data_IF_644098948714
#
_entry.id   IF_644098948714
#
_cell.length_a   1.000
_cell.length_b   1.000
_cell.length_c   1.000
_cell.angle_alpha   90.00
_cell.angle_beta   90.00
_cell.angle_gamma   90.00
#
_symmetry.space_group_name_H-M   'P 1'
#
loop_
_entity.id
_entity.type
_entity.pdbx_description
1 polymer ?
#
# COMPACT_ATOMS: atom_id res chain seq x y z
N UNK A 1 13.23 23.46 1.61
CA UNK A 1 12.14 25.03 0.75
C UNK A 1 11.51 23.00 -0.04
N UNK A 2 10.67 23.16 -0.34
CA UNK A 2 10.07 22.22 -1.32
C UNK A 2 10.11 22.79 -2.50
N UNK A 3 10.16 22.17 -3.75
CA UNK A 3 10.34 22.56 -5.30
C UNK A 3 8.78 22.57 -5.85
N UNK A 4 8.08 21.28 -4.97
CA UNK A 4 6.69 21.64 -5.89
C UNK A 4 5.91 22.67 -5.84
N UNK A 5 5.50 22.95 -6.62
CA UNK A 5 4.20 24.08 -7.10
C UNK A 5 3.16 23.78 -7.43
N UNK A 6 2.40 24.85 -7.49
CA UNK A 6 1.04 24.36 -8.06
C UNK A 6 -0.11 23.51 -7.30
N UNK A 7 -0.93 22.87 -7.39
CA UNK A 7 -1.47 21.63 -7.17
C UNK A 7 -0.30 20.52 -6.06
N UNK A 8 0.99 20.20 -6.73
CA UNK A 8 1.81 19.33 -6.02
C UNK A 8 1.99 20.18 -4.85
N UNK A 9 1.93 21.43 -4.09
CA UNK A 9 2.58 21.49 -3.12
C UNK A 9 1.64 20.73 -1.64
N UNK A 10 0.17 20.81 -2.32
CA UNK A 10 -0.33 20.55 -1.19
C UNK A 10 -0.41 18.76 -0.79
N UNK A 11 0.49 17.92 -1.94
CA UNK A 11 0.57 16.12 -1.91
C UNK A 11 1.99 15.88 -0.83
N UNK A 12 2.36 14.89 -0.45
CA UNK A 12 3.55 14.22 0.04
C UNK A 12 3.19 13.06 -0.70
N UNK A 13 4.68 12.80 -0.91
CA UNK A 13 4.64 11.24 -1.14
C UNK A 13 4.23 10.08 -0.11
N UNK A 14 3.18 9.06 -0.81
CA UNK A 14 2.60 8.12 -0.11
C UNK A 14 3.93 7.39 0.32
N UNK A 15 4.57 7.20 1.41
CA UNK A 15 5.58 6.08 2.09
C UNK A 15 4.78 5.37 3.09
N UNK A 16 4.73 3.63 2.37
CA UNK A 16 4.42 2.92 3.35
C UNK A 16 5.36 2.46 4.07
N UNK A 17 5.17 1.63 5.46
CA UNK A 17 5.56 0.76 5.80
C UNK A 17 5.23 -0.45 5.94
N UNK A 18 6.88 -1.10 5.99
CA UNK A 18 6.88 -3.01 5.53
C UNK A 18 6.05 -3.29 7.02
N UNK A 19 4.79 -3.93 6.99
CA UNK A 19 3.94 -4.19 7.60
C UNK A 19 5.24 -5.22 8.75
N UNK A 20 5.87 -6.28 8.24
CA UNK A 20 6.81 -6.77 9.08
C UNK A 20 7.27 -7.74 8.62
N UNK A 21 8.69 -7.43 9.14
CA UNK A 21 9.56 -9.29 9.20
C UNK A 21 9.08 -9.69 10.42
N UNK A 22 8.41 -10.95 10.62
CA UNK A 22 8.27 -11.74 11.94
C UNK A 22 9.05 -13.06 11.96
N UNK A 23 10.24 -12.87 13.00
CA UNK A 23 10.97 -14.24 12.59
C UNK A 23 10.40 -15.16 13.23
N UNK A 24 10.65 -15.98 13.06
CA UNK A 24 10.23 -17.81 13.82
C UNK A 24 11.40 -17.92 14.63
N UNK A 25 10.49 -18.25 15.88
CA UNK A 25 10.89 -18.86 16.76
C UNK A 25 12.23 -19.65 16.74
N UNK A 26 13.23 -19.16 17.75
CA UNK A 26 14.70 -19.81 17.38
C UNK A 26 14.33 -21.51 17.77
N UNK A 27 13.50 -22.32 18.36
CA UNK A 27 13.13 -23.54 18.84
C UNK A 27 12.15 -23.77 18.02
N UNK A 28 11.43 -22.96 17.23
CA UNK A 28 10.17 -23.06 16.31
C UNK A 28 9.94 -23.87 15.18
N UNK A 29 9.14 -23.99 14.21
CA UNK A 29 8.82 -24.34 12.92
C UNK A 29 9.44 -22.84 12.06
N UNK A 30 10.72 -23.54 11.67
CA UNK A 30 11.47 -22.41 10.71
C UNK A 30 10.65 -21.89 9.86
N UNK A 31 9.45 -22.43 9.08
CA UNK A 31 8.60 -21.86 8.72
C UNK A 31 7.57 -20.63 9.36
N UNK A 32 7.38 -20.99 9.98
CA UNK A 32 6.06 -20.17 11.04
C UNK A 32 7.00 -18.49 11.30
N UNK A 33 7.26 -17.87 9.87
CA UNK A 33 7.61 -16.49 9.94
C UNK A 33 6.84 -15.71 8.80
N UNK A 34 6.96 -14.26 9.31
CA UNK A 34 6.38 -13.20 8.14
C UNK A 34 7.56 -11.96 7.70
N UNK A 35 6.96 -11.87 6.42
CA UNK A 35 7.66 -10.59 5.63
C UNK A 35 6.82 -10.14 4.75
N UNK A 36 7.54 -8.79 3.98
CA UNK A 36 6.76 -7.82 2.87
C UNK A 36 5.87 -8.28 2.01
N UNK A 37 6.24 -9.76 1.75
CA UNK A 37 5.67 -10.30 0.50
C UNK A 37 4.31 -11.07 0.81
N UNK A 38 4.14 -11.20 2.10
CA UNK A 38 3.00 -11.94 2.63
C UNK A 38 1.95 -10.79 2.95
N UNK A 39 2.24 -9.89 2.60
CA UNK A 39 1.47 -8.46 3.08
C UNK A 39 1.66 -7.68 1.23
N UNK A 40 1.58 -8.15 0.26
CA UNK A 40 1.75 -7.72 -0.97
C UNK A 40 0.56 -8.81 -1.78
N UNK A 41 -0.49 -7.96 -2.01
CA UNK A 41 -1.34 -8.90 -2.93
C UNK A 41 -1.34 -8.76 -3.97
N UNK A 42 -1.12 -10.27 -4.36
CA UNK A 42 -1.75 -11.06 -6.05
C UNK A 42 -3.27 -11.14 -6.17
N UNK A 43 -3.44 -10.47 -7.26
CA UNK A 43 -4.83 -11.28 -7.69
C UNK A 43 -4.52 -13.00 -8.04
N UNK A 44 -6.00 -13.48 -7.76
CA UNK A 44 -5.83 -15.28 -7.72
C UNK A 44 -6.77 -15.29 -9.53
N UNK A 45 -5.42 -15.39 -10.57
CA UNK A 45 -5.94 -15.57 -12.05
C UNK A 45 -5.57 -16.37 -12.24
N UNK A 46 -5.79 -17.00 -13.60
CA UNK A 46 -5.83 -18.31 -14.09
C UNK A 46 -4.65 -18.22 -14.92
N UNK A 47 -3.99 -16.89 -15.16
CA UNK A 47 -2.51 -16.66 -16.05
C UNK A 47 -2.01 -15.37 -15.49
N UNK A 48 -0.52 -15.52 -15.30
CA UNK A 48 -0.06 -14.35 -14.34
C UNK A 48 0.63 -13.52 -15.22
N UNK A 49 0.80 -13.87 -16.77
CA UNK A 49 1.33 -12.99 -17.69
C UNK A 49 0.84 -11.58 -18.21
N UNK A 50 0.03 -10.69 -17.29
CA UNK A 50 -0.03 -9.31 -17.27
C UNK A 50 -0.44 -8.48 -15.99
N UNK A 51 0.10 -7.41 -15.75
CA UNK A 51 -0.79 -6.86 -14.47
C UNK A 51 -1.79 -6.37 -14.82
N UNK A 52 -2.65 -7.05 -14.14
CA UNK A 52 -4.45 -6.92 -13.96
C UNK A 52 -4.58 -5.64 -13.70
N UNK A 53 -5.56 -4.92 -14.63
CA UNK A 53 -5.85 -3.59 -14.46
C UNK A 53 -7.82 -4.04 -14.00
N UNK A 54 -7.78 -3.83 -12.59
CA UNK A 54 -9.20 -4.27 -12.24
C UNK A 54 -10.30 -3.24 -12.37
N UNK A 55 -11.19 -3.69 -12.99
CA UNK A 55 -11.68 -2.21 -13.73
C UNK A 55 -13.24 -1.91 -12.63
N UNK A 56 -13.72 -3.10 -11.47
CA UNK A 56 -14.74 -3.03 -10.48
C UNK A 56 -15.50 -3.47 -10.72
N UNK A 57 -15.95 -4.28 -11.79
CA UNK A 57 -17.75 -4.82 -12.19
C UNK A 57 -17.44 -6.05 -11.37
N UNK A 58 -16.77 -6.59 -10.93
CA UNK A 58 -16.83 -7.90 -9.82
C UNK A 58 -15.63 -7.66 -9.00
N UNK A 59 -16.21 -8.86 -7.62
CA UNK A 59 -15.19 -8.59 -6.26
C UNK A 59 -13.89 -9.82 -6.57
N UNK A 60 -12.99 -9.28 -6.55
CA UNK A 60 -11.82 -10.13 -6.84
C UNK A 60 -11.11 -10.69 -5.77
N UNK A 61 -10.79 -11.79 -5.70
CA UNK A 61 -9.64 -12.39 -4.75
C UNK A 61 -8.72 -12.03 -4.74
N UNK A 62 -7.51 -12.23 -3.74
CA UNK A 62 -5.93 -12.18 -3.54
C UNK A 62 -5.41 -12.65 -3.19
N UNK A 63 -4.57 -13.15 -2.82
CA UNK A 63 -3.47 -13.65 -2.37
C UNK A 63 -2.28 -13.49 -1.93
N UNK A 64 -1.36 -13.67 -1.22
CA UNK A 64 0.12 -13.17 -0.73
C UNK A 64 0.86 -13.47 -2.05
N UNK A 65 1.90 -12.80 -2.40
CA UNK A 65 3.05 -13.20 -3.00
C UNK A 65 3.61 -13.58 -2.25
N UNK A 66 3.97 -14.09 -0.86
CA UNK A 66 4.69 -14.48 -0.45
C UNK A 66 4.96 -16.23 -0.41
N UNK A 67 5.62 -17.05 -0.14
CA UNK A 67 5.80 -18.34 -0.05
C UNK A 67 4.60 -19.03 0.53
N UNK A 68 4.50 -20.15 0.57
CA UNK A 68 3.37 -21.32 1.10
C UNK A 68 3.95 -21.50 2.60
N UNK A 69 3.15 -20.76 3.50
CA UNK A 69 3.48 -21.08 5.03
C UNK A 69 2.68 -21.06 5.44
N UNK A 70 1.83 -21.83 4.94
CA UNK A 70 -0.52 -21.90 5.71
C UNK A 70 -0.14 -22.42 6.63
N UNK A 71 0.62 -24.02 6.39
CA UNK A 71 0.51 -25.22 7.96
C UNK A 71 0.90 -24.24 8.85
N UNK A 72 2.25 -24.22 8.66
CA UNK A 72 3.38 -23.90 9.72
C UNK A 72 2.38 -22.34 10.71
N UNK A 73 2.25 -21.44 9.69
CA UNK A 73 1.52 -20.14 10.31
C UNK A 73 0.26 -21.01 11.01
N UNK A 74 -0.46 -21.61 10.52
CA UNK A 74 -1.53 -21.72 11.35
C UNK A 74 -1.50 -22.96 12.71
N UNK A 75 -0.65 -23.66 12.50
CA UNK A 75 0.12 -24.35 13.88
C UNK A 75 0.52 -23.36 14.71
N UNK A 76 0.84 -22.23 14.50
CA UNK A 76 2.05 -21.43 15.43
C UNK A 76 0.74 -20.68 15.90
N UNK A 77 -0.32 -19.57 15.12
CA UNK A 77 -1.32 -18.88 15.85
C UNK A 77 -2.79 -19.63 15.92
N UNK A 78 -2.95 -20.62 15.50
CA UNK A 78 -4.16 -21.30 16.30
C UNK A 78 -5.11 -20.83 15.44
N UNK A 79 -6.20 -20.81 16.24
CA UNK A 79 -7.73 -19.86 16.15
C UNK A 79 -7.42 -18.14 16.09
N UNK A 80 -6.40 -17.46 16.22
CA UNK A 80 -5.80 -16.17 16.01
C UNK A 80 -5.82 -16.16 14.69
N UNK A 81 -6.17 -15.13 14.28
CA UNK A 81 -6.42 -14.25 12.73
C UNK A 81 -5.28 -13.32 13.07
N UNK A 82 -4.32 -13.41 11.63
CA UNK A 82 -3.32 -12.40 11.46
C UNK A 82 -4.19 -10.68 11.08
N UNK A 83 -2.92 -9.98 11.92
CA UNK A 83 -3.38 -8.80 11.22
C UNK A 83 -2.84 -8.38 10.23
N UNK A 84 -3.50 -7.27 9.21
CA UNK A 84 -3.44 -7.39 8.34
C UNK A 84 -3.07 -5.56 8.21
N UNK A 85 -2.41 -5.57 7.70
CA UNK A 85 -2.24 -3.41 7.08
C UNK A 85 -3.53 -3.10 6.92
N UNK A 86 -3.89 -2.13 7.04
CA UNK A 86 -4.91 -1.01 6.43
C UNK A 86 -4.28 -0.35 4.82
N UNK A 87 -3.37 -0.24 4.72
CA UNK A 87 -3.49 0.30 3.72
C UNK A 87 -1.92 -0.75 2.85
N UNK A 88 -1.83 -1.45 2.25
CA UNK A 88 -0.87 -1.82 1.56
C UNK A 88 -0.47 -1.88 -0.32
N UNK A 89 0.86 -2.30 -1.15
CA UNK A 89 1.11 -2.45 -2.15
C UNK A 89 0.23 -3.31 -2.45
N UNK A 90 -0.31 -3.77 -4.14
CA UNK A 90 -1.01 -4.71 -4.92
C UNK A 90 0.32 -4.98 -5.71
N UNK A 91 0.96 -6.69 -6.01
CA UNK A 91 1.85 -7.26 -7.49
C UNK A 91 0.78 -6.27 -8.02
N UNK A 92 2.13 -5.74 -9.42
CA UNK A 92 1.97 -4.30 -10.20
C UNK A 92 1.83 -3.32 -9.38
N UNK A 93 2.64 -2.31 -9.56
CA UNK A 93 2.84 -0.80 -9.05
C UNK A 93 1.75 0.07 -9.24
N UNK A 94 0.34 -0.46 -10.45
CA UNK A 94 -0.52 0.08 -10.09
C UNK A 94 -1.72 -0.08 -9.35
N UNK A 95 -1.67 -0.84 -8.63
CA UNK A 95 -2.60 -1.03 -7.69
C UNK A 95 -2.39 -0.41 -6.37
N UNK A 96 -3.20 -0.43 -5.01
CA UNK A 96 -2.87 -0.16 -3.56
C UNK A 96 -4.51 -1.11 -3.30
N UNK A 97 -3.59 -2.10 -2.25
CA UNK A 97 -4.95 -2.80 -1.19
C UNK A 97 -5.18 -1.48 0.05
N UNK A 98 -6.34 -1.04 0.37
CA UNK A 98 -7.10 -0.18 1.25
C UNK A 98 -7.97 -1.42 1.87
N UNK A 99 -8.45 -1.09 3.35
CA UNK A 99 -9.36 -1.52 3.86
C UNK A 99 -10.92 -0.59 3.64
N UNK A 100 -11.73 -1.19 3.42
CA UNK A 100 -13.37 -0.45 3.31
C UNK A 100 -12.93 0.79 4.16
N UNK A 101 -13.13 0.81 5.24
CA UNK A 101 -12.90 1.95 6.28
C UNK A 101 -12.11 3.24 5.51
N UNK A 102 -10.91 2.76 5.08
CA UNK A 102 -10.13 3.87 4.57
C UNK A 102 -10.94 4.56 3.02
N UNK A 103 -10.90 3.57 2.12
CA UNK A 103 -11.66 3.54 0.97
C UNK A 103 -12.61 4.57 0.92
N UNK A 104 -13.87 4.17 1.48
CA UNK A 104 -15.19 4.75 1.85
C UNK A 104 -15.14 6.43 2.09
N UNK A 105 -13.96 6.87 2.58
CA UNK A 105 -13.36 8.08 3.02
C UNK A 105 -12.98 8.74 2.27
N UNK A 106 -12.23 8.04 0.73
CA UNK A 106 -11.78 8.56 -0.34
C UNK A 106 -12.72 8.96 -1.31
N UNK A 107 -12.99 10.18 -1.96
CA UNK A 107 -13.83 9.91 -3.80
C UNK A 107 -12.66 10.59 -4.48
N UNK A 108 -13.14 10.36 -5.60
CA UNK A 108 -12.12 10.15 -6.94
C UNK A 108 -13.11 10.94 -7.98
N UNK A 109 -12.66 11.71 -8.67
CA UNK A 109 -13.09 12.31 -9.57
C UNK A 109 -12.52 11.23 -10.85
N UNK A 110 -13.52 11.19 -11.73
CA UNK A 110 -13.12 10.60 -13.22
C UNK A 110 -11.96 10.81 -13.93
N UNK A 111 -11.71 11.70 -13.70
CA UNK A 111 -10.28 12.59 -14.60
C UNK A 111 -9.28 11.82 -14.25
N UNK A 112 -9.22 11.61 -12.75
CA UNK A 112 -7.82 10.64 -12.49
C UNK A 112 -7.77 8.68 -12.64
N UNK A 113 -9.01 8.44 -13.21
CA UNK A 113 -9.24 6.84 -14.25
C UNK A 113 -8.91 6.00 -12.82
N UNK A 114 -9.04 5.95 -11.85
CA UNK A 114 -9.19 5.14 -10.36
C UNK A 114 -10.33 4.19 -10.66
N UNK A 115 -10.28 3.23 -10.28
CA UNK A 115 -11.26 2.03 -10.22
C UNK A 115 -11.22 1.81 -9.28
N UNK A 116 -12.71 1.28 -8.08
CA UNK A 116 -12.57 0.91 -6.35
C UNK A 116 -12.91 -0.49 -7.39
N UNK A 117 -12.12 -1.86 -6.79
CA UNK A 117 -12.40 -3.10 -6.97
C UNK A 117 -13.05 -3.83 -5.54
N UNK A 118 -13.90 -4.83 -5.14
CA UNK A 118 -14.30 -5.24 -3.94
C UNK A 118 -13.00 -6.40 -3.68
N UNK A 119 -12.44 -6.09 -3.23
CA UNK A 119 -11.38 -7.13 -2.79
C UNK A 119 -11.95 -8.36 -1.51
N UNK A 120 -11.71 -9.78 -1.54
CA UNK A 120 -11.46 -11.07 -0.89
C UNK A 120 -10.14 -10.64 -0.75
N UNK A 121 -9.15 -11.36 0.39
CA UNK A 121 -8.04 -11.56 0.26
C UNK A 121 -7.88 -12.77 0.94
N UNK A 122 -6.71 -13.63 0.75
CA UNK A 122 -6.25 -14.93 0.96
C UNK A 122 -5.04 -14.69 2.22
N UNK A 123 -4.91 -14.67 3.40
CA UNK A 123 -3.45 -14.23 4.08
C UNK A 123 -2.64 -15.63 3.98
N UNK A 124 -1.26 -15.13 4.32
CA UNK A 124 -0.71 -16.13 4.89
C UNK A 124 -0.52 -17.12 5.27
N UNK A 125 -2.10 -16.97 6.48
CA UNK A 125 -2.26 -18.35 6.84
C UNK A 125 -3.65 -19.19 6.74
N UNK A 126 -3.79 -18.45 5.47
CA UNK A 126 -4.54 -19.50 4.27
C UNK A 126 -6.11 -19.15 4.55
N UNK A 127 -6.40 -18.22 5.59
CA UNK A 127 -7.99 -17.38 6.15
C UNK A 127 -8.43 -16.31 5.10
N UNK A 128 -9.36 -16.80 4.65
CA UNK A 128 -10.31 -15.53 4.01
C UNK A 128 -10.77 -14.67 4.54
N UNK A 129 -10.54 -13.32 4.43
CA UNK A 129 -10.67 -11.93 4.78
C UNK A 129 -11.15 -10.67 3.99
N UNK A 130 -12.67 -10.33 4.47
CA UNK A 130 -13.40 -9.54 3.77
C UNK A 130 -13.04 -8.12 4.33
N UNK A 131 -13.64 -7.16 3.60
CA UNK A 131 -13.73 -5.39 3.72
C UNK A 131 -12.61 -4.52 3.30
N UNK A 132 -11.65 -5.08 2.00
CA UNK A 132 -10.98 -4.52 1.45
C UNK A 132 -11.66 -4.13 0.29
N UNK A 133 -10.82 -2.95 -0.33
CA UNK A 133 -10.68 -2.54 -2.24
C UNK A 133 -9.39 -2.20 -1.98
N UNK A 134 -9.12 -3.14 -3.76
CA UNK A 134 -8.18 -2.26 -4.58
C UNK A 134 -8.23 -1.61 -5.21
N UNK A 135 -7.62 -0.36 -5.27
CA UNK A 135 -7.92 0.81 -5.99
C UNK A 135 -6.74 0.80 -7.07
N UNK A 136 -6.77 0.83 -7.96
CA UNK A 136 -6.53 0.79 -9.28
C UNK A 136 -6.18 1.85 -10.05
N UNK A 137 -4.99 2.21 -10.59
CA UNK A 137 -4.61 3.41 -11.08
C UNK A 137 -4.57 3.12 -13.19
N UNK A 138 -5.65 3.68 -13.43
CA UNK A 138 -5.08 3.13 -15.04
C UNK A 138 -4.64 4.50 -15.75
N UNK A 139 -5.24 5.47 -15.55
CA UNK A 139 -4.02 6.75 -16.19
C UNK A 139 -2.93 7.00 -16.07
N UNK A 140 -2.32 7.55 -16.42
CA UNK A 140 -0.81 7.58 -16.84
C UNK A 140 -0.80 9.47 -16.55
N UNK A 141 -0.02 9.74 -15.28
CA UNK A 141 -0.48 11.30 -14.96
C UNK A 141 0.95 11.80 -14.63
N UNK A 142 1.62 12.24 -16.27
CA UNK A 142 3.23 12.81 -16.10
C UNK A 142 3.03 14.30 -15.09
N UNK A 143 4.25 14.21 -14.77
CA UNK A 143 4.25 15.39 -13.28
C UNK A 143 4.27 16.46 -14.31
N UNK A 144 4.72 16.39 -15.45
CA UNK A 144 4.55 18.18 -16.19
C UNK A 144 3.40 18.46 -16.49
N UNK A 145 2.02 17.31 -16.66
CA UNK A 145 0.93 17.89 -16.89
C UNK A 145 -0.30 17.55 -15.76
N UNK A 146 0.39 17.93 -14.38
CA UNK A 146 -0.48 17.66 -13.35
C UNK A 146 -1.34 18.88 -13.42
N UNK A 147 -0.53 20.10 -13.31
CA UNK A 147 -1.26 21.01 -13.10
C UNK A 147 -2.07 21.64 -14.05
N UNK A 148 -2.15 21.31 -15.12
CA UNK A 148 -3.34 21.20 -16.40
C UNK A 148 -4.48 20.55 -16.38
N UNK A 149 -3.45 19.13 -15.84
CA UNK A 149 -4.97 18.27 -16.33
C UNK A 149 -5.67 17.99 -15.10
N UNK A 150 -5.27 18.46 -13.51
CA UNK A 150 -6.42 18.33 -12.65
C UNK A 150 -6.44 20.40 -12.35
N UNK A 151 -6.71 21.14 -12.66
CA UNK A 151 -6.91 22.63 -13.00
C UNK A 151 -8.26 22.91 -12.25
N UNK A 152 -8.76 21.74 -12.92
CA UNK A 152 -11.20 21.71 -12.60
C UNK A 152 -10.81 21.01 -11.51
N UNK A 153 -10.75 19.81 -11.00
CA UNK A 153 -10.84 18.93 -10.07
C UNK A 153 -10.18 19.32 -9.08
N UNK A 154 -11.20 19.52 -7.93
CA UNK A 154 -11.66 19.63 -6.57
C UNK A 154 -10.25 18.85 -5.84
N UNK A 155 -9.90 19.35 -4.81
CA UNK A 155 -8.73 18.89 -4.15
C UNK A 155 -9.65 17.37 -3.43
N UNK A 156 -10.71 17.44 -2.68
CA UNK A 156 -11.28 16.28 -2.19
C UNK A 156 -11.87 15.07 -3.23
N UNK A 157 -11.69 15.53 -4.43
CA UNK A 157 -11.98 14.46 -5.38
C UNK A 157 -10.43 13.97 -6.21
N UNK A 158 -9.53 14.62 -5.40
CA UNK A 158 -8.30 13.74 -5.85
C UNK A 158 -7.12 13.64 -4.75
N UNK A 159 -7.90 12.88 -3.27
CA UNK A 159 -6.80 12.76 -2.38
C UNK A 159 -5.69 11.65 -2.32
N UNK A 160 -5.45 11.09 -3.42
CA UNK A 160 -4.60 10.11 -3.88
C UNK A 160 -4.34 10.30 -5.32
N UNK A 161 -3.13 10.49 -6.19
CA UNK A 161 -2.74 10.63 -7.38
C UNK A 161 -1.70 9.97 -7.71
N UNK A 162 -1.07 8.91 -9.03
CA UNK A 162 0.02 8.39 -9.20
C UNK A 162 0.36 9.08 -10.31
N UNK A 163 1.61 9.69 -10.41
CA UNK A 163 2.38 10.29 -10.60
C UNK A 163 3.30 9.62 -11.23
N UNK A 164 3.94 10.20 -12.78
CA UNK A 164 4.78 9.19 -13.71
C UNK A 164 6.38 10.46 -13.55
N UNK A 165 7.24 10.07 -12.30
CA UNK A 165 8.60 10.57 -12.77
C UNK A 165 9.47 10.30 -13.93
N UNK A 166 9.39 9.51 -14.38
CA UNK A 166 10.42 8.74 -15.22
C UNK A 166 9.61 7.68 -16.09
N UNK A 167 9.91 6.99 -17.42
CA UNK A 167 9.90 6.60 -18.26
C UNK A 167 9.67 5.21 -17.39
N UNK A 168 10.14 4.69 -16.67
CA UNK A 168 10.17 3.77 -15.45
C UNK A 168 10.06 3.85 -14.01
N UNK A 169 9.89 5.12 -13.64
CA UNK A 169 9.46 5.13 -12.24
C UNK A 169 8.40 6.29 -12.35
N UNK A 170 7.23 5.66 -11.08
CA UNK A 170 6.06 6.30 -10.91
C UNK A 170 5.67 6.24 -9.14
N UNK A 171 5.37 7.44 -8.56
CA UNK A 171 5.24 7.41 -7.40
C UNK A 171 3.88 7.41 -6.93
N UNK A 172 3.34 6.87 -5.84
CA UNK A 172 1.95 7.42 -4.93
C UNK A 172 1.91 8.97 -4.34
N UNK A 173 1.35 9.83 -4.72
CA UNK A 173 1.33 11.24 -3.83
C UNK A 173 -0.68 11.56 -3.23
N UNK A 174 0.03 11.34 -1.70
CA UNK A 174 -1.33 12.13 -0.92
C UNK A 174 -1.57 13.48 -0.34
N UNK A 175 -2.65 13.38 -0.24
CA UNK A 175 -3.26 14.95 -0.45
C UNK A 175 -2.85 14.77 1.55
N UNK A 176 -1.99 16.02 1.96
CA UNK A 176 -1.69 16.04 3.17
C UNK A 176 -2.92 15.81 3.82
N UNK A 177 -4.40 16.35 3.53
CA UNK A 177 -5.21 16.73 4.40
C UNK A 177 -6.07 14.54 4.89
N UNK A 178 -5.56 14.65 3.58
CA UNK A 178 -5.50 12.67 3.85
C UNK A 178 -4.61 12.39 4.71
N UNK A 179 -3.76 12.15 4.52
CA UNK A 179 -2.59 12.09 5.25
C UNK A 179 -2.61 12.50 6.86
N UNK A 180 -2.77 13.85 7.14
CA UNK A 180 -3.25 14.20 8.25
C UNK A 180 -4.52 13.19 9.07
N UNK A 181 -5.49 13.00 8.23
CA UNK A 181 -6.77 12.23 8.52
C UNK A 181 -6.17 10.69 9.63
N UNK A 182 -5.38 10.00 8.13
CA UNK A 182 -5.16 8.82 8.31
C UNK A 182 -3.94 8.79 9.83
N UNK A 183 -3.32 9.80 10.14
CA UNK A 183 -2.72 10.20 11.50
C UNK A 183 -3.58 10.05 12.38
N UNK A 184 -4.03 10.86 12.39
CA UNK A 184 -5.45 11.07 13.38
C UNK A 184 -5.74 9.95 13.90
N UNK A 185 -6.12 8.82 12.29
CA UNK A 185 -7.22 7.49 13.22
C UNK A 185 -6.09 6.64 13.43
N UNK A 186 -4.63 6.45 13.42
CA UNK A 186 -3.42 5.80 14.16
C UNK A 186 -3.34 4.54 13.09
N UNK A 187 -3.34 5.33 11.74
CA UNK A 187 -3.51 4.26 10.58
C UNK A 187 -1.36 3.59 10.61
N UNK A 188 -1.50 3.19 10.87
CA UNK A 188 0.22 2.59 11.17
C UNK A 188 0.90 1.87 9.77
N UNK A 189 0.54 1.66 8.64
CA UNK A 189 1.23 1.15 7.70
C UNK A 189 1.72 2.16 7.12
N UNK A 190 1.88 3.56 7.55
CA UNK A 190 2.03 4.69 6.53
C UNK A 190 3.07 5.77 7.10
N UNK A 191 4.23 5.90 6.83
CA UNK A 191 4.80 7.26 7.43
C UNK A 191 4.46 8.12 6.92
N UNK A 192 4.33 9.00 8.21
CA UNK A 192 4.68 10.60 8.09
C UNK A 192 5.20 11.56 8.45
N UNK A 193 6.67 11.15 8.56
CA UNK A 193 7.80 11.53 9.27
C UNK A 193 8.65 11.47 7.60
N UNK A 194 8.32 12.19 6.32
CA UNK A 194 8.71 12.19 4.99
C UNK A 194 9.85 13.13 5.32
N UNK A 195 11.39 12.51 4.45
CA UNK A 195 12.36 13.23 4.42
C UNK A 195 12.25 14.58 3.47
N UNK A 196 12.89 16.07 4.02
CA UNK A 196 12.87 17.14 3.24
C UNK A 196 13.17 16.46 1.90
N UNK A 197 14.38 15.78 1.82
CA UNK A 197 14.61 15.32 0.08
C UNK A 197 13.28 14.88 -0.85
N UNK A 198 12.97 13.95 -0.21
CA UNK A 198 11.67 13.30 -1.01
C UNK A 198 10.33 14.43 -0.96
N UNK A 199 10.39 15.70 -0.42
CA UNK A 199 9.57 16.38 -0.40
C UNK A 199 9.92 17.50 -1.70
N UNK A 200 10.99 17.17 -2.64
CA UNK A 200 11.35 17.87 -3.72
C UNK A 200 11.16 16.83 -4.85
N UNK A 201 10.13 17.18 -5.72
CA UNK A 201 10.41 16.57 -6.99
C UNK A 201 11.50 16.51 -7.75
N UNK A 202 12.42 17.23 -8.17
CA UNK A 202 13.59 16.77 -8.38
C UNK A 202 14.25 15.95 -8.16
N UNK A 203 14.37 15.50 -6.76
CA UNK A 203 14.58 14.41 -5.67
C UNK A 203 14.01 13.68 -5.96
N UNK A 204 12.59 12.92 -6.52
CA UNK A 204 11.81 12.45 -6.74
C UNK A 204 12.68 11.82 -8.01
N UNK A 205 13.20 12.94 -9.03
CA UNK A 205 12.93 12.43 -10.67
C UNK A 205 14.25 11.87 -10.75
N UNK A 206 15.14 12.27 -9.55
CA UNK A 206 16.50 11.24 -9.88
C UNK A 206 17.01 10.23 -9.16
N UNK A 207 16.10 9.48 -8.31
CA UNK A 207 16.05 8.53 -8.05
C UNK A 207 15.54 7.28 -8.62
N UNK A 208 16.71 6.44 -9.22
CA UNK A 208 16.15 4.96 -10.22
C UNK A 208 15.23 4.20 -9.72
N UNK A 209 15.08 4.38 -8.07
CA UNK A 209 13.83 3.60 -7.55
C UNK A 209 13.54 3.98 -6.10
N UNK A 210 12.37 4.56 -6.61
CA UNK A 210 11.41 5.01 -5.02
C UNK A 210 10.88 4.07 -4.47
N UNK A 211 11.94 3.30 -3.30
CA UNK A 211 11.12 2.69 -1.90
C UNK A 211 10.45 3.22 -1.66
N UNK A 212 9.03 2.98 -2.03
CA UNK A 212 7.59 3.49 -1.35
C UNK A 212 8.05 2.82 0.50
N UNK A 213 8.91 2.16 0.58
CA UNK A 213 9.03 1.51 2.02
C UNK A 213 10.03 3.17 2.70
N UNK A 214 9.41 3.18 3.95
CA UNK A 214 10.09 4.37 4.40
C UNK A 214 10.86 3.54 5.42
N UNK A 215 11.06 2.42 5.54
CA UNK A 215 11.49 1.55 7.02
C UNK A 215 10.40 0.17 7.14
N UNK A 216 11.24 -0.54 8.30
CA UNK A 216 10.17 -1.56 8.31
C UNK A 216 9.68 -2.02 10.21
N UNK A 217 8.54 -2.22 9.99
CA UNK A 217 8.03 -2.52 11.49
C UNK A 217 8.14 -3.78 11.99
N UNK A 218 9.11 -4.36 12.42
CA UNK A 218 9.58 -5.75 12.67
C UNK A 218 9.38 -6.23 14.08
N UNK A 219 9.07 -8.12 14.37
CA UNK A 219 8.61 -8.31 15.29
C UNK A 219 9.67 -9.75 15.77
N UNK A 220 9.73 -9.90 17.02
CA UNK A 220 10.78 -10.81 17.25
C UNK A 220 9.94 -12.14 16.85
N UNK A 221 8.80 -11.96 17.61
CA UNK A 221 8.06 -13.06 17.28
C UNK A 221 6.61 -12.91 17.06
N UNK A 222 5.57 -14.15 16.93
CA UNK A 222 4.12 -14.03 16.02
C UNK A 222 3.49 -13.66 17.56
N UNK A 223 3.23 -13.54 18.32
CA UNK A 223 2.46 -12.96 19.48
C UNK A 223 3.09 -11.55 19.92
N UNK A 224 3.98 -10.84 20.05
CA UNK A 224 4.17 -9.05 19.77
C UNK A 224 3.84 -8.73 18.20
N UNK A 225 4.03 -9.53 17.24
CA UNK A 225 3.35 -9.28 16.29
C UNK A 225 1.61 -9.19 16.08
N UNK A 226 1.05 -10.11 16.68
CA UNK A 226 -0.63 -10.23 16.80
C UNK A 226 -1.20 -9.25 17.79
N UNK A 227 -0.35 -9.09 18.30
CA UNK A 227 -1.29 -7.74 19.48
C UNK A 227 0.03 -6.66 19.44
N UNK A 228 0.30 -6.60 18.25
CA UNK A 228 1.49 -5.20 18.47
C UNK A 228 1.88 -4.75 18.82
N UNK A 229 2.79 -5.97 19.77
CA UNK A 229 3.84 -5.05 21.01
C UNK A 229 5.10 -5.27 20.60
N UNK A 230 6.07 -4.87 21.07
CA UNK A 230 7.44 -4.46 21.08
C UNK A 230 7.81 -4.65 19.65
N UNK A 231 7.64 -3.70 18.30
CA UNK A 231 8.43 -3.21 17.78
C UNK A 231 9.39 -2.62 17.58
N UNK A 232 10.47 -3.85 16.57
CA UNK A 232 11.74 -3.37 16.26
C UNK A 232 11.43 -2.36 15.06
N UNK A 233 11.58 -0.95 14.95
CA UNK A 233 11.69 -0.18 14.23
C UNK A 233 13.03 0.33 13.49
N UNK A 234 13.26 -0.45 12.12
CA UNK A 234 14.48 0.15 11.41
C UNK A 234 14.01 1.72 10.10
#
# INVERSE_FOLDING_TARGET
MRDMTGILKDYLPLQLIDFGDVYADEDGDSNAWLNEYDFIWKPKVDSEYTPQLYLGDESLTFITDGKNKRSSLKNKIGDKQLRLPKVSMCWGNQSLMVTNELAENLTFSETLGITRTKAEIIDAAGEKRQGFTALSFHKDLFHERVETRLEHVASELRPIIKVHLTASNSIYLIHTNVLSKWQKAGIEDVSYDIDDQHCKLKSLMREDFYSASAGSRNFKNMEDFLLNQNPIIY
#
